data_IF_253770831940
#
_entry.id   IF_253770831940
#
_cell.length_a   1.000
_cell.length_b   1.000
_cell.length_c   1.000
_cell.angle_alpha   90.00
_cell.angle_beta   90.00
_cell.angle_gamma   90.00
#
_symmetry.space_group_name_H-M   'P 1'
#
loop_
_entity.id
_entity.type
_entity.pdbx_description
1 polymer ?
#
# COMPACT_ATOMS: atom_id res chain seq x y z
N UNK A 1 24.22 -3.07 -12.79
CA UNK A 1 23.34 -2.21 -11.44
C UNK A 1 24.44 -2.49 -10.16
N UNK A 2 24.69 -1.33 -9.73
CA UNK A 2 25.48 -1.48 -8.69
C UNK A 2 24.86 -2.05 -7.39
N UNK A 3 25.49 -2.86 -7.16
CA UNK A 3 24.91 -3.81 -5.65
C UNK A 3 24.43 -2.47 -4.65
N UNK A 4 24.58 -1.70 -4.18
CA UNK A 4 23.87 -0.51 -3.27
C UNK A 4 22.65 -0.50 -3.59
N UNK A 5 22.47 -0.22 -4.88
CA UNK A 5 21.33 0.21 -5.68
C UNK A 5 20.01 -1.04 -5.99
N UNK A 6 20.30 -2.09 -6.48
CA UNK A 6 19.93 -3.53 -6.20
C UNK A 6 19.32 -4.08 -4.98
N UNK A 7 20.05 -3.33 -3.61
CA UNK A 7 19.75 -3.66 -2.10
C UNK A 7 18.43 -2.93 -1.76
N UNK A 8 18.90 -1.45 -2.26
CA UNK A 8 17.81 -0.63 -1.59
C UNK A 8 16.19 -0.80 -2.43
N UNK A 9 16.40 -1.43 -3.63
CA UNK A 9 15.17 -1.47 -4.21
C UNK A 9 14.72 -3.07 -3.84
N UNK A 10 15.41 -3.82 -3.26
CA UNK A 10 14.57 -5.08 -2.30
C UNK A 10 14.36 -4.54 -1.07
N UNK A 11 14.90 -3.23 -0.45
CA UNK A 11 14.24 -3.28 1.12
C UNK A 11 13.37 -2.25 0.56
N UNK A 12 13.05 -1.70 -0.36
CA UNK A 12 11.87 -0.66 -0.32
C UNK A 12 10.63 -1.49 -0.98
N UNK A 13 11.08 -2.50 -1.78
CA UNK A 13 9.95 -3.42 -1.95
C UNK A 13 9.13 -4.26 -0.81
N UNK A 14 10.34 -4.32 0.28
CA UNK A 14 9.82 -5.08 1.43
C UNK A 14 9.09 -4.71 2.44
N UNK A 15 9.05 -3.04 2.49
CA UNK A 15 8.70 -1.99 2.82
C UNK A 15 7.09 -1.98 2.38
N UNK A 16 6.70 -1.91 1.45
CA UNK A 16 5.75 -1.81 0.07
C UNK A 16 5.33 -3.33 0.77
N UNK A 17 5.39 -4.10 0.63
CA UNK A 17 4.69 -5.55 1.00
C UNK A 17 4.08 -5.14 2.21
N UNK A 18 4.69 -4.76 3.33
CA UNK A 18 4.35 -4.53 4.60
C UNK A 18 3.08 -3.77 4.69
N UNK A 19 3.68 -2.37 4.36
CA UNK A 19 2.27 -0.91 4.49
C UNK A 19 1.07 -1.96 3.58
N UNK A 20 1.05 -3.21 2.27
CA UNK A 20 -0.41 -3.16 1.77
C UNK A 20 -0.62 -4.51 2.85
N UNK A 21 0.03 -4.88 3.74
CA UNK A 21 -1.05 -5.62 4.58
C UNK A 21 -1.31 -5.21 5.85
N UNK A 22 -0.67 -3.59 6.20
CA UNK A 22 -1.50 -3.21 7.13
C UNK A 22 -3.00 -2.22 6.14
N UNK A 23 -2.89 -2.12 4.82
CA UNK A 23 -3.54 -1.48 4.85
C UNK A 23 -5.09 -2.76 4.39
N UNK A 24 -4.29 -3.60 3.70
CA UNK A 24 -5.88 -4.69 3.85
C UNK A 24 -6.52 -4.80 5.36
N UNK A 25 -5.66 -4.82 6.38
CA UNK A 25 -5.90 -5.23 8.07
C UNK A 25 -6.87 -3.65 8.23
N UNK A 26 -6.79 -2.69 7.42
CA UNK A 26 -6.89 -1.02 7.31
C UNK A 26 -8.66 -1.09 7.04
N UNK A 27 -8.42 -1.28 5.53
CA UNK A 27 -9.73 -1.49 4.99
C UNK A 27 -10.32 -2.55 4.08
N UNK A 28 -11.70 -2.50 4.42
CA UNK A 28 -12.91 -3.84 3.76
C UNK A 28 -12.77 -3.96 2.60
N UNK A 29 -13.47 -5.04 2.16
CA UNK A 29 -13.76 -4.80 0.98
C UNK A 29 -12.58 -5.27 0.00
N UNK A 30 -11.40 -5.14 0.14
CA UNK A 30 -10.54 -5.08 -0.89
C UNK A 30 -10.43 -6.07 -1.98
N UNK A 31 -10.73 -5.85 -3.14
CA UNK A 31 -10.51 -6.92 -4.37
C UNK A 31 -9.02 -6.88 -4.86
N UNK A 32 -8.59 -5.15 -5.35
CA UNK A 32 -7.07 -5.17 -5.95
C UNK A 32 -6.74 -3.99 -5.22
N UNK A 33 -5.09 -3.96 -5.44
CA UNK A 33 -4.50 -2.61 -4.67
C UNK A 33 -3.40 -2.60 -5.79
N UNK A 34 -3.14 -1.78 -6.38
CA UNK A 34 -1.95 -1.25 -7.52
C UNK A 34 -1.41 -0.12 -6.68
N UNK A 35 -0.18 0.04 -6.66
CA UNK A 35 0.94 0.97 -5.95
C UNK A 35 1.14 2.06 -7.09
N UNK A 36 1.08 3.21 -7.21
CA UNK A 36 1.50 3.71 -8.66
C UNK A 36 2.62 4.68 -7.96
N UNK A 37 2.79 5.06 -6.83
CA UNK A 37 4.09 5.56 -5.97
C UNK A 37 4.36 4.93 -4.51
N UNK A 38 5.66 4.61 -4.28
CA UNK A 38 5.92 4.80 -2.74
C UNK A 38 7.27 4.88 -2.59
N UNK A 39 7.54 6.15 -1.33
CA UNK A 39 8.56 6.56 -1.10
C UNK A 39 8.93 6.49 0.02
N UNK A 40 10.29 6.72 0.65
CA UNK A 40 10.66 7.06 2.15
C UNK A 40 10.61 8.67 1.78
N UNK A 41 9.92 9.17 2.96
CA UNK A 41 9.70 10.55 3.29
C UNK A 41 11.75 10.88 4.11
N UNK A 42 12.09 11.63 3.69
CA UNK A 42 13.64 11.30 4.54
C UNK A 42 13.60 12.66 6.05
N UNK A 43 12.56 13.21 5.95
CA UNK A 43 12.57 13.71 7.38
C UNK A 43 11.73 13.07 8.48
N UNK A 44 10.84 12.16 7.84
CA UNK A 44 9.84 12.04 9.22
C UNK A 44 10.46 10.45 9.13
N UNK A 45 10.97 9.69 8.02
CA UNK A 45 11.32 8.88 8.23
C UNK A 45 10.01 7.75 7.86
N UNK A 46 8.68 7.85 7.79
CA UNK A 46 7.48 7.42 6.76
C UNK A 46 7.60 7.00 5.54
N UNK A 47 6.50 6.01 4.68
CA UNK A 47 6.39 5.88 3.70
C UNK A 47 5.39 6.51 3.14
N UNK A 48 5.48 7.57 2.35
CA UNK A 48 4.07 7.91 1.35
C UNK A 48 4.19 6.92 0.60
N UNK A 49 2.12 6.38 0.39
CA UNK A 49 2.32 5.44 -0.49
C UNK A 49 0.85 6.13 -1.29
N UNK A 50 0.97 5.90 -3.17
CA UNK A 50 -0.02 6.08 -3.50
C UNK A 50 -0.90 5.13 -4.17
N UNK A 51 -2.10 4.78 -4.12
CA UNK A 51 -2.35 3.52 -4.56
C UNK A 51 -3.61 3.99 -5.12
N UNK A 52 -3.88 3.12 -6.33
CA UNK A 52 -5.83 2.31 -7.26
C UNK A 52 -5.80 1.41 -6.08
N UNK A 53 -7.22 1.43 -5.47
CA UNK A 53 -7.51 0.44 -3.86
C UNK A 53 -9.21 -0.43 -5.21
N UNK A 54 -8.99 -1.27 -5.23
CA UNK A 54 -10.24 -1.47 -6.01
C UNK A 54 -11.15 -2.64 -5.10
N UNK A 55 -12.20 -2.44 -4.68
CA UNK A 55 -13.02 -3.05 -4.04
C UNK A 55 -14.22 -4.12 -4.67
N UNK A 56 -14.61 -5.15 -3.70
CA UNK A 56 -15.26 -6.58 -4.51
C UNK A 56 -16.16 -6.07 -5.65
N UNK A 57 -17.16 -5.07 -5.52
CA UNK A 57 -17.67 -4.54 -6.73
C UNK A 57 -17.29 -3.70 -7.72
N UNK A 58 -15.85 -3.99 -7.53
CA UNK A 58 -14.87 -3.56 -8.83
C UNK A 58 -15.34 -1.87 -8.97
N UNK A 59 -15.67 -1.01 -7.78
CA UNK A 59 -15.47 -0.11 -7.77
C UNK A 59 -13.86 0.56 -7.41
N UNK A 60 -13.35 1.58 -7.83
CA UNK A 60 -11.92 1.67 -7.70
C UNK A 60 -11.98 3.55 -7.11
N UNK A 61 -10.68 3.55 -6.36
CA UNK A 61 -10.19 5.30 -5.66
C UNK A 61 -9.26 5.02 -5.68
N UNK A 62 -8.46 6.45 -5.96
CA UNK A 62 -7.18 6.67 -5.94
C UNK A 62 -6.82 8.05 -4.48
N UNK A 63 -6.33 7.46 -3.98
CA UNK A 63 -5.27 8.11 -2.50
C UNK A 63 -4.23 7.79 -2.29
N UNK A 64 -4.07 8.59 -1.15
CA UNK A 64 -2.60 8.51 -0.65
C UNK A 64 -2.44 8.09 0.92
N UNK A 65 -2.06 7.49 1.25
CA UNK A 65 -1.56 7.16 2.70
C UNK A 65 0.02 7.14 3.04
N UNK A 66 -0.08 7.42 4.67
CA UNK A 66 1.46 7.45 4.69
C UNK A 66 1.83 6.04 6.15
N UNK A 67 2.59 5.28 5.71
CA UNK A 67 2.83 4.25 6.57
C UNK A 67 3.91 4.49 7.52
N UNK A 68 3.61 3.87 8.73
CA UNK A 68 4.98 3.69 9.46
C UNK A 68 5.70 2.38 10.18
N UNK A 69 6.58 2.22 9.23
CA UNK A 69 7.48 1.05 9.63
C UNK A 69 7.78 0.52 10.70
N UNK A 70 8.45 1.75 11.80
CA UNK A 70 8.47 1.25 13.25
C UNK A 70 7.06 0.62 13.88
N UNK A 71 6.34 1.79 13.68
CA UNK A 71 4.89 1.15 14.38
C UNK A 71 4.25 0.25 14.18
N UNK A 72 4.34 -0.34 12.44
CA UNK A 72 3.59 -1.15 11.50
C UNK A 72 2.11 -0.58 11.55
N UNK A 73 2.17 1.01 10.99
CA UNK A 73 0.51 1.28 11.01
C UNK A 73 0.56 2.38 9.78
N UNK A 74 -0.59 2.49 8.97
CA UNK A 74 -0.93 3.35 8.76
C UNK A 74 -1.09 4.77 9.40
N UNK A 75 0.11 5.88 9.51
CA UNK A 75 -0.42 6.73 10.37
C UNK A 75 -1.33 8.00 10.15
N UNK A 76 -1.71 8.46 8.79
CA UNK A 76 -2.53 8.87 8.43
C UNK A 76 -3.33 8.44 6.70
N UNK A 77 -4.08 8.81 6.03
CA UNK A 77 -4.64 8.67 5.06
C UNK A 77 -5.80 9.72 4.43
N UNK A 78 -6.00 9.64 3.12
CA UNK A 78 -6.98 11.16 2.62
C UNK A 78 -7.89 10.35 2.19
N UNK A 79 -9.21 10.60 2.95
CA UNK A 79 -10.79 10.33 2.48
C UNK A 79 -11.09 10.65 1.31
N UNK A 80 -11.44 9.91 0.03
CA UNK A 80 -11.39 10.50 -1.15
C UNK A 80 -12.98 9.50 -1.45
N UNK A 81 -13.65 9.10 -0.81
CA UNK A 81 -14.75 7.93 -1.36
C UNK A 81 -14.92 6.69 -0.11
N UNK A 82 -15.72 7.35 0.85
CA UNK A 82 -16.15 6.57 2.32
C UNK A 82 -17.23 5.16 1.75
N UNK A 83 -17.82 5.06 0.22
CA UNK A 83 -18.14 3.81 -0.16
C UNK A 83 -17.20 2.78 -0.08
N UNK A 84 -15.99 3.11 -0.48
CA UNK A 84 -14.93 1.94 -1.54
C UNK A 84 -14.01 2.53 -0.39
N UNK A 85 -13.46 3.52 0.56
CA UNK A 85 -12.64 3.65 1.24
C UNK A 85 -13.45 3.34 2.98
N UNK A 86 -14.04 2.07 3.23
CA UNK A 86 -15.17 1.56 4.11
C UNK A 86 -13.66 1.17 5.36
N UNK A 87 -13.19 1.76 6.45
CA UNK A 87 -13.00 0.80 7.35
C UNK A 87 -13.01 -0.58 7.82
N UNK A 88 -12.20 -1.61 7.73
CA UNK A 88 -12.41 -2.70 8.59
C UNK A 88 -11.40 -3.52 8.15
N UNK A 89 -11.38 -5.03 8.42
CA UNK A 89 -10.32 -5.78 7.66
C UNK A 89 -10.79 -6.50 6.06
N UNK A 90 -10.19 -6.59 5.20
CA UNK A 90 -10.10 -7.90 4.43
C UNK A 90 -9.56 -8.89 4.70
N UNK A 91 -10.23 -10.13 5.03
CA UNK A 91 -9.76 -11.22 5.46
C UNK A 91 -9.74 -12.10 4.02
N UNK A 92 -10.46 -11.96 2.96
CA UNK A 92 -9.87 -12.82 1.63
C UNK A 92 -8.50 -12.37 0.90
N UNK A 93 -8.08 -13.11 0.11
CA UNK A 93 -6.60 -12.62 -0.82
C UNK A 93 -7.11 -11.56 -1.48
N UNK A 94 -6.14 -10.79 -1.70
CA UNK A 94 -6.19 -9.53 -2.73
C UNK A 94 -5.15 -9.62 -3.91
N UNK A 95 -5.27 -9.64 -5.10
CA UNK A 95 -4.31 -9.40 -6.10
C UNK A 95 -3.60 -7.78 -5.65
N UNK A 96 -2.09 -7.78 -5.67
CA UNK A 96 -1.92 -6.63 -5.78
C UNK A 96 -0.56 -6.52 -6.46
N UNK A 97 -0.39 -5.17 -7.50
CA UNK A 97 0.68 -4.95 -8.39
C UNK A 97 1.40 -3.74 -7.36
N UNK A 98 2.75 -3.76 -7.12
CA UNK A 98 3.72 -3.34 -6.46
C UNK A 98 4.19 -2.30 -7.87
N UNK A 99 4.70 -0.89 -6.60
CA UNK A 99 5.27 -0.14 -7.61
C UNK A 99 6.66 -0.23 -8.87
N UNK A 100 7.35 -1.49 -8.51
CA UNK A 100 8.13 -2.21 -9.38
C UNK A 100 7.54 -2.90 -10.44
N UNK A 101 6.14 -3.32 -10.33
CA UNK A 101 5.53 -4.32 -11.64
C UNK A 101 5.11 -5.37 -11.10
N UNK A 102 5.90 -6.09 -9.99
CA UNK A 102 5.53 -7.25 -9.55
C UNK A 102 4.32 -7.50 -9.10
N UNK A 103 3.62 -8.52 -9.52
CA UNK A 103 2.34 -8.97 -9.09
C UNK A 103 2.12 -10.04 -7.97
N UNK A 104 1.27 -10.16 -7.23
CA UNK A 104 1.15 -11.35 -5.81
C UNK A 104 -0.19 -10.95 -5.45
N UNK A 105 -0.76 -12.40 -4.61
CA UNK A 105 -1.83 -12.68 -3.90
C UNK A 105 -1.64 -12.61 -2.30
N UNK A 106 -1.89 -11.50 -1.78
CA UNK A 106 -1.51 -11.51 -0.10
C UNK A 106 -3.11 -11.30 0.86
#
# INVERSE_FOLDING_TARGET
MDKREAQRQKDLLAVEKQSVKVLKNTFADIREVKVEEFKKNPVTGSYGALVTMTNNEGKSVYFDYFFSKQMNEISSYGVENEEIQNEGVTTPKIRVIYSNGEAEEV
#
